data_IF_999019554911
#
_entry.id   IF_999019554911
#
_cell.length_a   1.000
_cell.length_b   1.000
_cell.length_c   1.000
_cell.angle_alpha   90.00
_cell.angle_beta   90.00
_cell.angle_gamma   90.00
#
_symmetry.space_group_name_H-M   'P 1'
#
loop_
_entity.id
_entity.type
_entity.pdbx_description
1 polymer ?
#
# COMPACT_ATOMS: atom_id res chain seq x y z
N UNK A 1 -20.86 7.62 8.12
CA UNK A 1 -20.23 7.36 8.98
C UNK A 1 -20.74 7.93 10.26
N UNK A 2 -21.41 7.42 11.16
CA UNK A 2 -21.48 8.35 12.85
C UNK A 2 -20.48 8.08 13.85
N UNK A 3 -20.25 6.68 13.82
CA UNK A 3 -19.11 6.39 15.08
C UNK A 3 -17.49 6.01 14.61
N UNK A 4 -16.76 5.50 15.59
CA UNK A 4 -15.35 5.17 15.03
C UNK A 4 -15.60 4.03 14.65
N UNK A 5 -16.44 3.04 14.68
CA UNK A 5 -16.79 1.94 14.30
C UNK A 5 -17.06 2.24 12.84
N UNK A 6 -17.71 3.05 12.66
CA UNK A 6 -18.25 3.13 11.41
C UNK A 6 -16.83 3.51 10.41
N UNK A 7 -16.34 4.48 10.71
CA UNK A 7 -14.93 5.10 9.97
C UNK A 7 -13.98 4.20 10.13
N UNK A 8 -14.04 3.51 10.63
CA UNK A 8 -12.33 2.22 10.40
C UNK A 8 -13.02 1.02 9.66
N UNK A 9 -14.57 1.13 9.58
CA UNK A 9 -14.69 -0.32 8.69
C UNK A 9 -14.57 0.45 7.35
N UNK A 10 -15.46 1.96 6.75
CA UNK A 10 -15.11 2.07 5.95
C UNK A 10 -13.63 2.29 5.36
N UNK A 11 -12.80 2.80 5.87
CA UNK A 11 -11.61 3.25 6.07
C UNK A 11 -10.94 1.74 5.60
N UNK A 12 -10.93 0.60 6.39
CA UNK A 12 -10.48 -1.18 5.95
C UNK A 12 -10.83 -1.17 4.52
N UNK A 13 -12.18 -0.93 4.41
CA UNK A 13 -12.59 -1.19 2.86
C UNK A 13 -12.13 -0.70 1.90
N UNK A 14 -11.79 0.23 1.80
CA UNK A 14 -10.59 1.52 1.59
C UNK A 14 -9.26 1.05 1.00
N UNK A 15 -8.67 0.46 1.99
CA UNK A 15 -7.50 0.27 1.93
C UNK A 15 -7.50 -1.13 1.63
N UNK A 16 -8.01 -1.98 1.83
CA UNK A 16 -8.31 -3.81 1.45
C UNK A 16 -8.78 -3.35 -0.23
N UNK A 17 -9.29 -2.45 -0.92
CA UNK A 17 -9.14 -2.51 -2.21
C UNK A 17 -8.49 -1.38 -2.79
N UNK A 18 -7.36 -0.84 -2.75
CA UNK A 18 -6.16 -0.35 -2.40
C UNK A 18 -5.14 -1.50 -2.78
N UNK A 19 -4.77 -2.57 -1.71
CA UNK A 19 -3.71 -3.58 -1.88
C UNK A 19 -4.36 -4.41 -2.96
N UNK A 20 -5.69 -4.75 -3.36
CA UNK A 20 -6.02 -5.71 -4.51
C UNK A 20 -5.93 -5.11 -5.66
N UNK A 21 -5.74 -3.32 -5.94
CA UNK A 21 -6.02 -2.65 -7.01
C UNK A 21 -4.34 -2.93 -7.25
N UNK A 22 -3.63 -2.32 -6.35
CA UNK A 22 -1.88 -2.43 -6.35
C UNK A 22 -1.38 -4.03 -6.89
N UNK A 23 -2.30 -4.94 -6.37
CA UNK A 23 -1.89 -6.33 -7.16
C UNK A 23 -1.81 -6.82 -8.35
N UNK A 24 -2.80 -5.86 -8.85
CA UNK A 24 -3.30 -5.92 -10.52
C UNK A 24 -2.50 -4.98 -11.04
N UNK A 25 -1.81 -3.86 -10.45
CA UNK A 25 -1.29 -2.31 -10.97
C UNK A 25 0.37 -3.11 -11.22
N UNK A 26 1.26 -3.60 -9.99
CA UNK A 26 2.41 -3.93 -9.78
C UNK A 26 3.00 -4.17 -11.23
N UNK A 27 2.20 -5.64 -11.84
CA UNK A 27 3.26 -6.57 -12.46
C UNK A 27 3.76 -5.57 -14.22
N UNK A 28 2.57 -4.19 -14.34
CA UNK A 28 3.18 -3.55 -15.78
C UNK A 28 3.93 -2.65 -14.73
N UNK A 29 4.12 -2.12 -13.37
CA UNK A 29 5.53 -1.22 -12.95
C UNK A 29 6.97 -2.39 -12.89
N UNK A 30 6.59 -3.60 -12.42
CA UNK A 30 7.94 -4.76 -12.74
C UNK A 30 7.90 -4.56 -13.91
N UNK A 31 7.44 -4.81 -14.82
CA UNK A 31 7.67 -4.53 -16.41
C UNK A 31 8.65 -3.47 -16.79
N UNK A 32 8.55 -2.34 -16.55
CA UNK A 32 8.80 -1.68 -16.90
C UNK A 32 10.18 -0.42 -16.37
N UNK A 33 10.29 -1.59 -15.15
CA UNK A 33 11.90 -1.14 -14.22
C UNK A 33 12.62 -2.27 -14.54
N UNK A 34 13.67 -1.97 -13.90
CA UNK A 34 15.16 -2.63 -13.99
C UNK A 34 16.09 -2.68 -13.18
N UNK A 35 16.92 -3.48 -12.79
CA UNK A 35 18.20 -3.98 -11.38
C UNK A 35 17.43 -3.61 -10.30
N UNK A 36 17.69 -3.08 -9.20
CA UNK A 36 17.50 -2.53 -7.96
C UNK A 36 15.84 -2.60 -7.44
N UNK A 37 15.26 -1.63 -8.73
CA UNK A 37 14.06 -1.10 -8.60
C UNK A 37 13.04 -1.97 -8.97
N UNK A 38 13.17 -2.84 -10.23
CA UNK A 38 12.41 -3.99 -10.46
C UNK A 38 12.44 -5.14 -8.73
N UNK A 39 13.62 -5.43 -8.14
CA UNK A 39 13.48 -6.17 -7.61
C UNK A 39 13.14 -6.03 -6.28
N UNK A 40 12.85 -4.18 -6.03
CA UNK A 40 11.73 -3.84 -4.74
C UNK A 40 10.29 -4.29 -4.84
N UNK A 41 9.63 -3.65 -6.46
CA UNK A 41 8.70 -3.98 -6.82
C UNK A 41 8.14 -5.48 -6.93
N UNK A 42 9.15 -6.50 -7.57
CA UNK A 42 8.58 -7.79 -7.14
C UNK A 42 8.92 -8.10 -5.61
N UNK A 43 9.68 -7.53 -4.36
CA UNK A 43 9.48 -7.77 -3.25
C UNK A 43 8.20 -7.75 -2.69
N UNK A 44 8.23 -5.97 -3.32
CA UNK A 44 6.62 -5.42 -2.31
C UNK A 44 5.08 -5.86 -3.40
N UNK A 45 5.50 -6.77 -4.50
CA UNK A 45 3.83 -7.41 -4.69
C UNK A 45 4.06 -8.53 -4.03
N UNK A 46 5.07 -9.33 -3.70
CA UNK A 46 5.12 -10.67 -2.97
C UNK A 46 4.46 -10.08 -1.25
N UNK A 47 4.63 -8.68 -0.90
CA UNK A 47 4.34 -8.16 0.81
C UNK A 47 2.41 -7.78 0.14
N UNK A 48 1.97 -7.07 -0.42
CA UNK A 48 1.25 -6.88 -0.73
C UNK A 48 0.17 -8.27 -1.17
N UNK A 49 0.19 -9.20 -1.11
CA UNK A 49 -0.11 -10.15 -1.52
C UNK A 49 -0.44 -10.74 0.39
N UNK A 50 0.75 -10.75 1.00
CA UNK A 50 0.50 -10.80 2.13
C UNK A 50 -0.64 -10.13 2.96
N UNK A 51 -0.51 -8.56 2.65
CA UNK A 51 -0.94 -7.31 3.18
C UNK A 51 -2.75 -7.70 3.04
N UNK A 52 -3.17 -8.26 1.55
CA UNK A 52 -4.74 -8.62 1.38
C UNK A 52 -4.65 -9.73 2.40
N UNK A 53 -4.10 -10.95 2.89
CA UNK A 53 -4.51 -11.80 3.98
C UNK A 53 -4.67 -11.75 5.38
N UNK A 54 -3.73 -10.50 5.69
CA UNK A 54 -3.63 -10.00 6.85
C UNK A 54 -4.96 -9.63 7.18
N UNK A 55 -5.53 -8.51 6.14
CA UNK A 55 -6.44 -7.61 5.99
C UNK A 55 -7.72 -8.26 6.11
N UNK A 56 -7.72 -9.76 6.07
CA UNK A 56 -9.14 -10.50 5.75
C UNK A 56 -9.23 -11.07 6.98
N UNK A 57 -8.25 -11.33 8.12
CA UNK A 57 -7.89 -11.24 9.81
C UNK A 57 -8.76 -10.17 10.27
N UNK A 58 -8.13 -9.32 10.03
CA UNK A 58 -8.39 -7.70 9.96
C UNK A 58 -10.08 -8.00 10.34
N UNK A 59 -10.67 -8.00 8.70
CA UNK A 59 -12.36 -8.01 8.77
C UNK A 59 -12.98 -9.11 9.93
N UNK A 60 -12.28 -10.18 9.95
CA UNK A 60 -12.67 -11.13 10.79
C UNK A 60 -13.14 -10.24 12.43
N UNK A 61 -11.89 -9.68 12.39
CA UNK A 61 -12.17 -9.27 14.37
C UNK A 61 -13.09 -8.33 14.49
N UNK A 62 -13.70 -7.86 13.53
CA UNK A 62 -14.98 -6.56 13.55
C UNK A 62 -16.52 -7.72 13.21
N UNK A 63 -16.64 -8.78 12.65
CA UNK A 63 -17.45 -9.69 12.21
C UNK A 63 -18.20 -9.05 10.84
N UNK A 64 -17.19 -8.66 9.76
CA UNK A 64 -17.14 -8.26 8.59
C UNK A 64 -16.66 -8.82 7.50
N UNK A 65 -17.39 -9.03 6.30
CA UNK A 65 -17.31 -9.79 4.83
C UNK A 65 -15.85 -9.10 4.35
N UNK A 66 -15.20 -9.43 4.11
CA UNK A 66 -13.67 -8.83 3.57
C UNK A 66 -14.38 -8.34 1.79
N UNK A 67 -14.46 -6.98 1.80
CA UNK A 67 -14.98 -6.48 0.88
C UNK A 67 -14.54 -5.15 0.43
N UNK A 68 -13.86 -4.49 -0.71
CA UNK A 68 -13.22 -3.35 -0.81
C UNK A 68 -14.50 -2.43 -1.43
N UNK A 69 -13.96 -0.87 -1.04
CA UNK A 69 -15.12 0.19 -1.64
C UNK A 69 -13.78 0.79 -2.31
N UNK A 70 -14.52 1.36 -3.38
CA UNK A 70 -13.50 1.61 -4.53
C UNK A 70 -12.81 2.99 -3.85
N UNK A 71 -11.58 3.14 -3.99
CA UNK A 71 -10.83 4.23 -3.66
C UNK A 71 -10.36 5.38 -4.64
N UNK A 72 -10.72 6.31 -4.47
CA UNK A 72 -10.14 6.84 -5.88
C UNK A 72 -8.63 7.63 -5.77
N UNK A 73 -7.91 7.44 -3.98
CA UNK A 73 -7.05 7.73 -4.03
C UNK A 73 -5.81 6.98 -4.63
N UNK A 74 -5.98 5.63 -4.38
CA UNK A 74 -5.35 4.64 -5.21
C UNK A 74 -5.15 4.23 -6.68
N UNK A 75 -6.97 5.17 -7.70
CA UNK A 75 -6.61 4.58 -8.26
C UNK A 75 -6.03 6.40 -9.60
N UNK A 76 -5.95 7.16 -8.34
CA UNK A 76 -5.22 8.02 -9.03
C UNK A 76 -3.67 8.15 -9.06
N UNK A 77 -3.20 7.47 -7.75
CA UNK A 77 -1.97 7.12 -7.61
C UNK A 77 -1.21 6.09 -8.88
N UNK A 78 -2.13 5.22 -9.33
CA UNK A 78 -1.74 4.43 -10.12
C UNK A 78 -2.25 4.82 -11.49
N UNK A 79 -3.06 5.71 -12.19
CA UNK A 79 -2.89 6.30 -12.89
C UNK A 79 -1.85 7.16 -13.24
N UNK A 80 -1.39 7.64 -11.94
CA UNK A 80 -0.48 9.11 -12.17
C UNK A 80 1.08 8.04 -12.63
N UNK A 81 1.30 7.20 -12.18
CA UNK A 81 2.45 5.89 -12.44
C UNK A 81 2.56 5.28 -14.29
N UNK A 82 1.66 4.86 -14.45
CA UNK A 82 1.11 4.84 -15.50
C UNK A 82 1.39 5.76 -16.79
N UNK A 83 1.21 6.66 -16.33
CA UNK A 83 1.77 8.07 -17.23
C UNK A 83 2.80 8.43 -17.33
N UNK A 84 3.69 8.10 -16.30
CA UNK A 84 4.94 8.14 -15.96
C UNK A 84 5.49 7.18 -16.95
N UNK A 85 5.31 5.87 -16.76
CA UNK A 85 5.86 4.66 -17.72
C UNK A 85 5.31 5.04 -18.96
N UNK A 86 4.46 5.72 -19.66
CA UNK A 86 4.64 6.41 -20.81
C UNK A 86 5.19 7.17 -21.46
N UNK A 87 5.51 8.42 -20.19
CA UNK A 87 6.51 9.84 -20.55
C UNK A 87 8.00 9.52 -20.29
N UNK A 88 8.78 8.52 -18.92
CA UNK A 88 9.90 8.77 -18.87
C UNK A 88 10.38 7.82 -19.69
N UNK A 89 11.74 7.72 -19.57
CA UNK A 89 12.53 6.45 -20.28
C UNK A 89 14.07 6.56 -19.34
N UNK A 90 14.92 5.64 -19.41
CA UNK A 90 16.26 5.47 -19.26
C UNK A 90 16.13 5.89 -17.34
N UNK A 91 17.01 6.72 -16.98
CA UNK A 91 17.68 7.16 -15.88
C UNK A 91 16.29 7.86 -15.49
N UNK A 92 15.51 8.58 -16.12
CA UNK A 92 14.60 9.04 -15.45
C UNK A 92 13.49 8.61 -14.92
N UNK A 93 13.44 7.50 -15.55
CA UNK A 93 11.73 6.66 -15.95
C UNK A 93 12.61 5.57 -14.17
N UNK A 94 12.99 5.15 -13.87
CA UNK A 94 13.83 4.64 -12.93
C UNK A 94 13.58 5.10 -11.82
N UNK A 95 14.02 7.02 -11.90
CA UNK A 95 13.76 7.62 -10.58
C UNK A 95 12.27 8.00 -10.23
N UNK A 96 12.02 7.96 -11.83
CA UNK A 96 9.91 8.30 -11.49
C UNK A 96 10.05 7.52 -10.22
N UNK A 97 9.95 6.08 -10.97
CA UNK A 97 8.86 4.80 -10.71
C UNK A 97 9.46 4.74 -9.34
N UNK A 98 10.49 5.17 -8.41
CA UNK A 98 11.01 5.16 -6.87
C UNK A 98 9.58 6.40 -6.80
N UNK A 99 9.75 7.53 -6.77
CA UNK A 99 9.02 8.36 -6.39
C UNK A 99 7.21 8.18 -6.13
N UNK A 100 6.79 7.47 -7.62
CA UNK A 100 5.44 6.92 -7.44
C UNK A 100 5.37 6.10 -6.31
N UNK A 101 6.56 4.87 -6.07
CA UNK A 101 6.22 3.99 -5.44
C UNK A 101 5.89 4.40 -4.13
N UNK A 102 6.99 5.37 -3.55
CA UNK A 102 7.05 6.16 -2.49
C UNK A 102 6.09 7.08 -2.04
N UNK A 103 5.08 7.49 -3.24
CA UNK A 103 3.92 7.88 -2.91
C UNK A 103 2.62 6.72 -2.38
N UNK A 104 2.81 5.98 -2.94
CA UNK A 104 1.98 4.73 -2.65
C UNK A 104 2.31 4.88 -1.54
N UNK A 105 3.42 3.80 -0.82
CA UNK A 105 3.72 4.22 0.63
C UNK A 105 3.54 5.24 1.69
N UNK A 106 3.72 6.11 1.38
CA UNK A 106 3.10 6.97 2.12
C UNK A 106 1.55 7.38 2.51
N UNK A 107 0.78 6.87 1.48
CA UNK A 107 -0.36 6.74 1.66
C UNK A 107 -0.76 5.72 2.06
N UNK A 108 -0.84 4.68 2.04
CA UNK A 108 -0.63 3.10 2.76
C UNK A 108 -0.35 3.45 4.59
N UNK A 109 1.17 4.17 4.66
CA UNK A 109 1.26 3.95 6.12
C UNK A 109 0.41 5.14 7.13
N UNK A 110 0.21 6.01 6.00
CA UNK A 110 -0.95 7.15 6.55
C UNK A 110 -2.16 5.86 6.89
N UNK A 111 -3.02 5.74 6.48
CA UNK A 111 -3.76 4.90 6.04
C UNK A 111 -3.98 3.87 7.38
N UNK A 112 -2.34 3.33 7.37
CA UNK A 112 -2.63 2.19 8.56
C UNK A 112 -1.98 2.77 9.94
N UNK A 113 -1.57 3.35 10.05
CA UNK A 113 -1.54 3.68 10.75
C UNK A 113 -2.73 4.46 11.91
N UNK A 114 -3.23 4.97 10.89
CA UNK A 114 -5.02 5.67 11.04
C UNK A 114 -5.69 4.42 11.78
N UNK A 115 -5.61 3.53 11.04
CA UNK A 115 -6.65 2.39 11.30
C UNK A 115 -5.85 1.48 12.82
N UNK A 116 -4.98 1.50 13.04
CA UNK A 116 -4.04 0.99 13.62
C UNK A 116 -4.55 1.81 15.31
N UNK A 117 -4.59 3.01 15.30
CA UNK A 117 -4.63 3.45 16.43
C UNK A 117 -6.53 3.63 16.47
N UNK A 118 -7.04 3.61 15.63
CA UNK A 118 -8.60 3.73 16.10
C UNK A 118 -8.89 2.75 16.34
N UNK A 119 -8.25 0.58 16.13
CA UNK A 119 -8.33 -0.34 16.18
C UNK A 119 -8.12 -0.18 18.06
N UNK A 120 -6.98 0.46 18.07
CA UNK A 120 -6.78 0.63 19.87
C UNK A 120 -7.83 1.42 21.07
N UNK A 121 -8.44 2.03 20.33
CA UNK A 121 -9.22 3.30 20.40
C UNK A 121 -10.65 2.51 20.85
N UNK A 122 -11.35 1.56 19.65
CA UNK A 122 -12.14 0.47 19.91
C UNK A 122 -12.00 -0.88 21.01
N UNK A 123 -10.51 -0.69 21.20
CA UNK A 123 -10.11 -1.94 22.23
C UNK A 123 -10.29 -3.01 21.88
N UNK A 124 -9.90 -3.28 20.31
CA UNK A 124 -9.50 -4.05 19.33
C UNK A 124 -7.90 -4.41 18.94
N UNK A 125 -7.58 -5.29 20.22
CA UNK A 125 -6.43 -5.38 20.17
C UNK A 125 -5.68 -6.54 18.82
N UNK A 126 -6.23 -7.44 18.69
CA UNK A 126 -6.00 -8.59 17.54
C UNK A 126 -5.94 -7.85 16.33
N UNK A 127 -6.60 -6.31 16.03
CA UNK A 127 -6.74 -5.64 15.01
C UNK A 127 -5.68 -4.93 14.89
N UNK A 128 -5.41 -4.10 15.72
CA UNK A 128 -4.47 -3.54 16.50
C UNK A 128 -2.59 -4.03 16.03
N UNK A 129 -2.02 -5.08 16.70
CA UNK A 129 -1.16 -5.70 15.88
C UNK A 129 -1.05 -6.30 14.72
N UNK A 130 -2.12 -6.50 13.92
CA UNK A 130 -2.29 -7.20 12.64
C UNK A 130 -2.04 -5.99 11.91
N UNK A 131 -2.39 -4.95 11.95
CA UNK A 131 -2.55 -3.97 11.65
C UNK A 131 -1.24 -2.98 11.84
N UNK A 132 -0.36 -2.78 12.91
CA UNK A 132 1.04 -2.85 13.35
C UNK A 132 1.84 -3.39 12.95
N UNK A 133 1.74 -5.14 11.97
CA UNK A 133 2.62 -5.63 11.32
C UNK A 133 2.47 -4.95 10.01
N UNK A 134 1.61 -4.85 9.13
CA UNK A 134 1.55 -4.33 8.03
C UNK A 134 2.38 -3.12 8.23
N UNK A 135 1.64 -1.82 8.81
CA UNK A 135 2.28 -0.52 8.57
C UNK A 135 4.23 -0.60 9.06
N UNK A 136 4.61 -1.77 9.70
CA UNK A 136 6.17 -1.90 10.14
C UNK A 136 6.55 -2.45 8.52
N UNK A 137 5.83 -3.19 7.81
CA UNK A 137 6.17 -3.92 6.79
C UNK A 137 5.83 -2.45 5.47
N UNK A 138 5.67 -1.92 5.35
CA UNK A 138 5.40 -0.72 4.67
C UNK A 138 6.06 0.69 5.24
N UNK A 139 6.90 0.64 6.14
CA UNK A 139 8.00 1.60 6.45
C UNK A 139 9.09 1.01 6.15
N UNK A 140 9.31 -0.21 6.08
CA UNK A 140 10.51 -1.06 5.74
C UNK A 140 10.79 -1.01 4.03
N UNK A 141 9.77 -0.72 3.24
CA UNK A 141 9.42 -1.04 2.34
C UNK A 141 9.64 0.59 1.53
N UNK A 142 9.34 1.57 1.83
CA UNK A 142 9.55 2.94 1.90
C UNK A 142 10.96 3.38 2.14
N UNK A 143 11.58 2.80 3.35
CA UNK A 143 12.89 3.05 3.60
C UNK A 143 14.34 2.53 2.69
N UNK A 144 13.46 1.30 2.24
CA UNK A 144 13.91 0.37 0.97
C UNK A 144 14.28 1.26 -0.22
N UNK A 145 13.35 1.20 -0.79
CA UNK A 145 13.42 2.68 -1.74
C UNK A 145 14.05 3.70 -1.95
N UNK A 146 14.28 4.37 -0.66
CA UNK A 146 15.04 5.43 -0.06
C UNK A 146 16.38 4.81 -0.41
N UNK A 147 16.95 4.14 0.03
CA UNK A 147 18.15 3.05 -0.14
C UNK A 147 18.54 3.77 -1.56
N UNK A 148 17.72 2.71 -2.35
CA UNK A 148 17.94 2.35 -3.76
C UNK A 148 17.94 4.24 -5.02
N UNK A 149 16.88 4.91 -4.31
CA UNK A 149 17.29 5.75 -4.95
C UNK A 149 18.45 6.98 -4.46
N UNK A 150 19.27 6.58 -3.17
CA UNK A 150 20.13 7.39 -3.07
C UNK A 150 21.47 6.92 -3.67
N UNK A 151 21.55 5.39 -3.79
CA UNK A 151 22.59 4.61 -4.55
C UNK A 151 22.39 5.09 -6.21
N UNK A 152 21.45 5.32 -6.54
CA UNK A 152 21.43 5.37 -8.09
C UNK A 152 21.78 6.79 -8.23
N UNK A 153 22.02 7.81 -7.29
CA UNK A 153 22.28 9.34 -7.21
C UNK A 153 23.52 9.51 -7.89
#
# INVERSE_FOLDING_TARGET
>A
MKTLADAFHHTLKDIYYAENALTKAMPKMISAADGDVKSAFEDHLKETREHVKILKKVFATIDKPAEGEKCDAIEGLIKETEGIIQEASGKALGACLIGAAQAVEHYEIARYGTLRQWAKELKNDEAHDLLSQILDMEKAANAKLTGIAVAAA
#
